data_IF_230174025543
#
_entry.id   IF_230174025543
#
_cell.length_a   1.000
_cell.length_b   1.000
_cell.length_c   1.000
_cell.angle_alpha   90.00
_cell.angle_beta   90.00
_cell.angle_gamma   90.00
#
_symmetry.space_group_name_H-M   'P 1'
#
loop_
_entity.id
_entity.type
_entity.pdbx_description
1 polymer ?
#
# COMPACT_ATOMS: atom_id res chain seq x y z
N UNK A 1 61.18 -11.20 -15.01
CA UNK A 1 60.00 -11.17 -15.75
C UNK A 1 58.44 -10.59 -14.50
N UNK A 2 58.37 -9.70 -14.73
CA UNK A 2 57.09 -9.07 -13.32
C UNK A 2 55.41 -9.57 -14.33
N UNK A 3 55.12 -10.30 -13.27
CA UNK A 3 53.87 -11.66 -13.86
C UNK A 3 52.74 -10.29 -13.52
N UNK A 4 51.92 -9.90 -14.43
CA UNK A 4 50.64 -8.85 -13.47
C UNK A 4 49.63 -10.06 -13.63
N UNK A 5 48.89 -10.13 -12.13
CA UNK A 5 47.73 -10.63 -12.03
C UNK A 5 46.44 -9.72 -12.40
N UNK A 6 45.91 -9.89 -13.90
CA UNK A 6 44.49 -9.19 -13.72
C UNK A 6 43.21 -9.70 -13.33
N UNK A 7 42.87 -9.65 -12.08
CA UNK A 7 41.91 -9.41 -11.54
C UNK A 7 40.79 -9.40 -12.59
N UNK A 8 40.30 -9.83 -12.96
CA UNK A 8 38.78 -9.93 -13.75
C UNK A 8 37.65 -9.58 -13.18
N UNK A 9 37.22 -8.74 -12.30
CA UNK A 9 36.27 -8.16 -11.58
C UNK A 9 34.73 -8.45 -12.85
N UNK A 10 34.00 -9.86 -12.54
CA UNK A 10 32.93 -10.43 -12.74
C UNK A 10 31.95 -9.60 -12.32
N UNK A 11 31.55 -8.40 -13.19
CA UNK A 11 29.93 -7.84 -13.08
C UNK A 11 29.13 -8.82 -12.69
N UNK A 12 28.24 -9.26 -11.99
CA UNK A 12 27.05 -9.77 -12.05
C UNK A 12 25.81 -9.13 -12.90
N UNK A 13 25.15 -9.63 -13.75
CA UNK A 13 24.28 -8.62 -13.94
C UNK A 13 23.34 -8.38 -12.74
N UNK A 14 22.95 -6.86 -12.45
CA UNK A 14 21.42 -6.42 -11.80
C UNK A 14 20.76 -6.94 -12.19
N UNK A 15 20.21 -7.95 -12.17
CA UNK A 15 18.80 -8.65 -12.49
C UNK A 15 18.50 -7.32 -11.34
N UNK A 16 17.02 -6.48 -11.97
CA UNK A 16 15.65 -5.85 -11.40
C UNK A 16 15.10 -6.67 -10.91
N UNK A 17 14.99 -6.91 -9.51
CA UNK A 17 14.69 -7.89 -8.74
C UNK A 17 13.02 -7.03 -8.54
N UNK A 18 11.86 -7.43 -8.52
CA UNK A 18 10.59 -7.32 -9.00
C UNK A 18 10.27 -6.58 -7.40
N UNK A 19 11.53 -6.70 -6.22
CA UNK A 19 11.02 -5.91 -5.51
C UNK A 19 11.29 -4.42 -5.75
N UNK A 20 12.22 -3.98 -6.86
CA UNK A 20 12.87 -2.48 -6.60
C UNK A 20 11.62 -1.50 -6.65
N UNK A 21 12.00 -0.77 -6.60
CA UNK A 21 10.87 0.74 -6.82
C UNK A 21 11.45 0.97 -7.84
N UNK A 22 9.61 1.16 -8.85
CA UNK A 22 10.29 1.80 -10.04
C UNK A 22 9.66 0.43 -11.17
N UNK A 23 9.38 -0.67 -10.49
CA UNK A 23 9.40 -2.00 -11.07
C UNK A 23 8.38 -2.49 -11.82
N UNK A 24 7.09 -2.19 -10.63
CA UNK A 24 5.60 -2.70 -10.80
C UNK A 24 4.80 -1.72 -10.72
N UNK A 25 3.30 -1.61 -10.63
CA UNK A 25 2.88 -0.46 -10.37
C UNK A 25 1.21 -1.93 -9.69
N UNK A 26 1.18 -2.09 -8.48
CA UNK A 26 0.32 -2.53 -7.69
C UNK A 26 -1.14 -1.94 -7.07
N UNK A 27 -2.34 -2.44 -7.55
CA UNK A 27 -3.21 -2.46 -6.94
C UNK A 27 -2.85 -2.05 -5.45
N UNK A 28 -3.39 -1.30 -4.30
CA UNK A 28 -3.43 -1.22 -3.25
C UNK A 28 -5.04 -1.40 -2.96
N UNK A 29 -5.37 -2.49 -2.30
CA UNK A 29 -7.00 -2.63 -1.07
C UNK A 29 -6.61 -1.47 -0.11
N UNK A 30 -7.29 -0.01 0.05
CA UNK A 30 -7.31 0.68 1.30
C UNK A 30 -8.70 0.23 1.92
N UNK A 31 -8.22 0.48 3.27
CA UNK A 31 -9.27 0.43 3.83
C UNK A 31 -10.02 -1.82 4.37
N UNK A 32 -8.91 -2.43 3.67
CA UNK A 32 -9.60 -3.92 3.25
C UNK A 32 -10.15 -4.56 4.65
N UNK A 33 -10.25 -3.89 5.35
CA UNK A 33 -11.46 -4.86 6.67
C UNK A 33 -13.13 -4.97 7.33
N UNK A 34 -13.03 -5.02 7.72
CA UNK A 34 -14.75 -4.76 7.94
C UNK A 34 -14.99 -3.78 8.81
N UNK A 35 -16.52 -3.06 9.27
CA UNK A 35 -16.52 -2.34 9.94
C UNK A 35 -17.86 -2.55 10.54
N UNK A 36 -17.84 -2.91 12.01
CA UNK A 36 -19.46 -3.06 12.63
C UNK A 36 -19.69 -4.58 12.13
N UNK A 37 -18.81 -5.41 11.78
CA UNK A 37 -19.27 -6.63 10.84
C UNK A 37 -19.66 -6.46 9.90
N UNK A 38 -19.77 -5.56 9.11
CA UNK A 38 -19.77 -5.53 7.96
C UNK A 38 -18.60 -5.67 6.55
N UNK A 39 -18.63 -6.01 5.69
CA UNK A 39 -17.79 -5.85 4.51
C UNK A 39 -16.62 -6.85 4.78
N UNK A 40 -16.94 -7.72 5.71
CA UNK A 40 -15.81 -8.82 5.82
C UNK A 40 -14.88 -9.49 4.72
N UNK A 41 -15.50 -9.38 3.53
CA UNK A 41 -15.00 -10.29 2.20
C UNK A 41 -13.56 -9.51 1.68
N UNK A 42 -13.68 -8.12 1.98
CA UNK A 42 -12.90 -7.36 1.47
C UNK A 42 -11.28 -7.54 0.67
N UNK A 43 -10.66 -8.83 2.04
CA UNK A 43 -9.27 -9.35 1.62
C UNK A 43 -9.74 -9.99 0.34
N UNK A 44 -11.09 -11.08 0.30
CA UNK A 44 -11.62 -11.79 -0.36
C UNK A 44 -11.08 -11.46 -2.18
N UNK A 45 -11.80 -10.04 -1.74
CA UNK A 45 -11.95 -9.29 -3.09
C UNK A 45 -11.19 -8.72 -3.60
N UNK A 46 -10.05 -8.27 -2.51
CA UNK A 46 -8.26 -8.56 -3.11
C UNK A 46 -7.94 -9.33 -3.54
N UNK A 47 -7.82 -10.39 -3.72
CA UNK A 47 -7.04 -11.43 -3.71
C UNK A 47 -7.67 -11.79 -5.27
N UNK A 48 -9.22 -11.77 -5.23
CA UNK A 48 -9.82 -11.98 -6.58
C UNK A 48 -9.65 -11.28 -7.62
N UNK A 49 -8.99 -9.83 -7.27
CA UNK A 49 -8.28 -9.51 -8.69
C UNK A 49 -6.64 -9.80 -9.33
N UNK A 50 -6.43 -11.17 -8.54
CA UNK A 50 -5.29 -11.66 -8.33
C UNK A 50 -3.78 -11.07 -7.87
N UNK A 51 -2.57 -11.94 -7.99
CA UNK A 51 -1.70 -11.45 -7.31
C UNK A 51 -0.28 -11.23 -8.69
N UNK A 52 -0.01 -10.01 -7.97
CA UNK A 52 0.92 -9.41 -7.04
C UNK A 52 -0.48 -8.60 -6.83
N UNK A 53 -0.49 -8.19 -5.27
CA UNK A 53 -1.25 -7.05 -4.37
C UNK A 53 -1.02 -6.65 -3.38
N UNK A 54 -1.39 -4.97 -3.10
CA UNK A 54 -1.02 -4.51 -1.88
C UNK A 54 -2.18 -4.62 -1.25
N UNK A 55 -2.63 -4.53 0.28
CA UNK A 55 -3.33 -4.75 1.14
C UNK A 55 -2.95 -3.97 2.14
N UNK A 56 -4.39 -2.66 2.76
CA UNK A 56 -3.76 -2.32 4.07
C UNK A 56 -4.79 -2.77 4.70
N UNK A 57 -4.08 -2.71 6.27
CA UNK A 57 -5.12 -2.59 7.40
C UNK A 57 -4.62 -2.31 8.50
N UNK A 58 -6.01 -1.69 8.85
CA UNK A 58 -5.73 0.03 9.99
C UNK A 58 -5.50 -1.28 11.72
N UNK A 59 -4.43 -0.86 12.31
CA UNK A 59 -4.35 -1.74 13.83
C UNK A 59 -4.62 -0.45 14.99
N UNK A 60 -4.73 -0.97 15.71
CA UNK A 60 -5.28 -0.41 16.96
C UNK A 60 -5.35 -1.53 18.31
N UNK A 61 -4.71 -0.86 19.46
CA UNK A 61 -4.66 -1.36 20.42
C UNK A 61 -5.95 -1.86 21.71
N UNK A 62 -6.93 -3.11 21.53
CA UNK A 62 -7.68 -3.21 21.98
C UNK A 62 -7.56 -3.55 23.70
N UNK A 63 -8.04 -3.32 24.90
CA UNK A 63 -7.95 -3.41 25.99
C UNK A 63 -9.07 -3.74 26.86
N UNK A 64 -9.13 -5.22 27.22
CA UNK A 64 -9.89 -6.03 27.69
C UNK A 64 -10.62 -5.70 29.23
N UNK A 65 -11.96 -5.63 29.84
CA UNK A 65 -11.81 -5.73 30.70
C UNK A 65 -11.21 -6.34 31.95
N UNK A 66 -10.40 -7.66 31.82
CA UNK A 66 -9.43 -8.35 32.40
C UNK A 66 -8.20 -7.78 32.89
N UNK A 67 -8.12 -6.33 31.74
CA UNK A 67 -7.11 -5.93 31.47
C UNK A 67 -5.37 -6.76 30.20
N UNK A 68 -5.99 -7.61 29.69
CA UNK A 68 -5.26 -8.12 28.65
C UNK A 68 -5.51 -7.52 27.40
N UNK A 69 -4.24 -6.89 26.71
CA UNK A 69 -4.68 -5.89 25.67
C UNK A 69 -4.25 -6.93 24.90
N UNK A 70 -5.02 -6.65 22.99
CA UNK A 70 -4.44 -6.99 21.58
C UNK A 70 -4.85 -6.31 20.36
N UNK A 71 -3.96 -6.78 19.72
CA UNK A 71 -4.01 -6.10 18.29
C UNK A 71 -5.30 -6.22 17.61
N UNK A 72 -6.38 -5.36 16.87
CA UNK A 72 -7.54 -5.57 16.54
C UNK A 72 -7.46 -4.63 14.81
N UNK A 73 -7.87 -5.28 14.51
CA UNK A 73 -8.35 -4.19 13.08
C UNK A 73 -9.29 -3.47 13.05
N UNK A 74 -8.99 -2.02 12.66
CA UNK A 74 -9.88 -0.81 13.19
C UNK A 74 -9.96 0.15 12.83
N UNK A 75 -9.56 0.98 12.50
CA UNK A 75 -9.77 2.30 12.41
C UNK A 75 -11.04 2.95 13.58
N UNK A 76 -11.66 2.72 14.57
CA UNK A 76 -12.42 3.44 15.33
C UNK A 76 -11.30 3.60 16.61
N UNK A 77 -11.77 5.18 17.43
CA UNK A 77 -11.41 5.51 18.58
C UNK A 77 -12.06 4.61 19.81
N UNK A 78 -13.34 4.19 19.05
CA UNK A 78 -13.99 3.56 20.46
C UNK A 78 -14.59 2.09 19.88
N UNK A 79 -13.89 1.01 20.56
CA UNK A 79 -13.75 -0.32 20.90
C UNK A 79 -14.70 -1.06 21.56
N UNK A 80 -15.46 -2.18 20.55
CA UNK A 80 -16.47 -2.85 21.28
C UNK A 80 -15.90 -4.34 22.08
N UNK A 81 -14.84 -4.65 21.39
CA UNK A 81 -14.04 -5.77 21.30
C UNK A 81 -14.16 -6.82 20.51
N UNK A 82 -15.57 -6.88 19.93
CA UNK A 82 -15.53 -7.76 18.65
C UNK A 82 -14.51 -7.50 17.30
N UNK A 83 -13.74 -6.33 17.48
CA UNK A 83 -12.61 -6.39 16.03
C UNK A 83 -12.27 -7.63 15.94
N UNK A 84 -11.93 -8.01 14.52
CA UNK A 84 -10.92 -9.51 14.38
C UNK A 84 -9.57 -8.52 14.52
N UNK A 85 -9.14 -9.99 14.89
CA UNK A 85 -7.48 -9.83 15.02
C UNK A 85 -6.82 -9.77 13.82
N UNK A 86 -5.52 -8.92 13.83
CA UNK A 86 -5.05 -9.10 12.39
C UNK A 86 -4.38 -10.67 11.77
N UNK A 87 -4.27 -11.45 12.98
CA UNK A 87 -4.07 -12.93 12.74
C UNK A 87 -5.34 -13.57 12.34
N UNK A 88 -6.73 -13.42 12.73
CA UNK A 88 -7.57 -13.83 12.16
C UNK A 88 -8.54 -13.47 11.21
N UNK A 89 -7.50 -12.10 10.98
CA UNK A 89 -8.40 -11.46 9.57
C UNK A 89 -7.53 -11.36 8.64
N UNK A 90 -6.23 -11.21 8.91
CA UNK A 90 -4.98 -10.89 7.32
C UNK A 90 -4.66 -12.51 7.84
N UNK A 91 -3.79 -12.96 8.52
CA UNK A 91 -2.91 -14.06 8.07
C UNK A 91 -3.47 -15.18 7.81
N UNK A 92 -4.45 -15.58 8.17
CA UNK A 92 -5.51 -16.79 8.08
C UNK A 92 -6.02 -16.52 6.76
N UNK A 93 -6.21 -15.33 6.20
CA UNK A 93 -6.85 -15.34 4.60
C UNK A 93 -5.70 -15.74 3.57
N UNK A 94 -4.50 -14.80 3.69
CA UNK A 94 -3.60 -15.05 3.30
C UNK A 94 -2.44 -16.48 2.94
N UNK A 95 -2.72 -17.09 4.14
CA UNK A 95 -2.01 -18.26 4.41
C UNK A 95 -1.93 -19.25 3.24
N UNK A 96 -3.11 -19.73 2.35
CA UNK A 96 -2.74 -20.55 0.92
C UNK A 96 -1.97 -20.05 -0.02
N UNK A 97 -2.22 -18.39 -0.26
CA UNK A 97 -1.10 -17.84 -1.12
C UNK A 97 0.34 -17.66 -0.69
N UNK A 98 0.54 -17.40 0.43
CA UNK A 98 1.93 -17.47 1.10
C UNK A 98 2.40 -19.26 1.03
N UNK A 99 1.73 -20.39 1.79
CA UNK A 99 2.06 -21.72 1.76
C UNK A 99 2.51 -21.80 0.29
N UNK A 100 1.26 -21.68 -0.45
CA UNK A 100 1.20 -22.26 -2.40
C UNK A 100 2.60 -21.52 -3.03
N UNK A 101 2.55 -20.36 -2.91
CA UNK A 101 4.14 -19.22 -2.85
C UNK A 101 5.17 -20.46 -2.70
N UNK A 102 5.52 -20.52 -1.51
CA UNK A 102 6.62 -21.01 -0.96
C UNK A 102 7.00 -22.60 -1.40
N UNK A 103 5.67 -23.29 -1.83
CA UNK A 103 5.75 -24.85 -2.08
C UNK A 103 5.99 -24.22 -4.22
N UNK A 104 5.51 -23.74 -4.73
CA UNK A 104 5.79 -23.41 -6.02
C UNK A 104 7.18 -23.03 -6.63
N UNK A 105 7.78 -22.13 -5.22
CA UNK A 105 9.42 -22.15 -5.29
C UNK A 105 9.85 -20.72 -6.61
N UNK A 106 8.96 -20.15 -7.27
CA UNK A 106 8.33 -19.06 -8.24
C UNK A 106 8.75 -18.26 -7.93
N UNK A 107 10.22 -17.33 -7.65
CA UNK A 107 10.51 -15.93 -7.05
C UNK A 107 10.16 -14.85 -7.83
N UNK A 108 10.31 -15.33 -9.02
CA UNK A 108 10.15 -13.87 -9.86
C UNK A 108 9.23 -12.58 -9.80
N UNK A 109 8.20 -13.12 -9.37
CA UNK A 109 7.08 -11.80 -8.96
C UNK A 109 6.80 -11.87 -7.62
N UNK A 110 7.74 -12.07 -6.47
CA UNK A 110 7.52 -11.98 -5.10
C UNK A 110 8.39 -10.64 -5.05
N UNK A 111 7.38 -9.99 -4.03
CA UNK A 111 6.15 -10.33 -2.95
C UNK A 111 5.28 -10.31 -3.84
N UNK A 112 3.84 -11.22 -3.51
CA UNK A 112 3.33 -11.41 -4.30
C UNK A 112 1.93 -10.82 -3.76
N UNK A 113 1.85 -10.55 -2.06
CA UNK A 113 1.09 -9.94 -1.57
C UNK A 113 1.95 -8.78 -0.35
N UNK A 114 1.47 -7.37 -0.85
CA UNK A 114 2.15 -6.44 -0.09
C UNK A 114 1.30 -5.98 1.16
N UNK A 115 1.06 -6.27 2.45
CA UNK A 115 0.70 -5.69 3.74
C UNK A 115 1.11 -4.55 4.23
N UNK A 116 0.51 -2.98 3.93
CA UNK A 116 0.36 -2.16 4.52
C UNK A 116 -0.33 -1.86 6.12
N UNK A 117 0.38 -1.35 6.91
CA UNK A 117 -0.15 -1.15 8.21
C UNK A 117 0.06 0.06 8.15
N UNK A 118 -1.54 0.68 8.56
CA UNK A 118 -1.74 1.65 9.29
C UNK A 118 -2.05 1.63 11.17
N UNK A 119 -1.18 1.99 11.80
CA UNK A 119 -1.23 2.00 13.01
C UNK A 119 -1.88 3.41 13.59
N UNK A 120 -3.34 3.17 14.23
CA UNK A 120 -3.96 4.26 14.59
C UNK A 120 -3.29 4.30 16.24
N UNK A 121 -2.71 3.46 16.95
CA UNK A 121 -2.17 3.96 18.34
C UNK A 121 -0.83 2.99 18.19
N UNK A 122 0.11 3.79 19.05
CA UNK A 122 1.19 2.91 18.87
C UNK A 122 1.68 3.40 20.67
N UNK A 123 1.35 2.60 21.28
CA UNK A 123 1.63 2.03 23.31
C UNK A 123 2.74 0.99 23.01
N UNK A 124 3.35 1.15 23.19
CA UNK A 124 4.71 -0.07 23.27
C UNK A 124 4.50 -1.08 23.46
N UNK A 125 3.43 -1.69 24.12
CA UNK A 125 2.89 -2.73 24.20
C UNK A 125 2.03 -3.22 22.94
N UNK A 126 1.83 -2.41 21.86
CA UNK A 126 0.98 -2.81 20.99
C UNK A 126 2.32 -2.97 19.91
N UNK A 127 3.13 -1.91 19.92
CA UNK A 127 4.12 -2.64 19.03
C UNK A 127 5.15 -3.89 19.38
N UNK A 128 5.33 -4.25 20.37
CA UNK A 128 5.82 -5.19 21.06
C UNK A 128 5.04 -6.58 20.92
N UNK A 129 4.15 -6.72 20.42
CA UNK A 129 3.05 -7.36 20.26
C UNK A 129 2.70 -7.60 18.94
N UNK A 130 2.86 -6.21 18.13
CA UNK A 130 2.52 -6.80 16.32
C UNK A 130 4.27 -7.17 16.33
N UNK A 131 5.44 -6.55 16.75
CA UNK A 131 6.42 -7.57 16.02
C UNK A 131 6.28 -8.96 16.33
N UNK A 132 6.29 -9.67 17.64
CA UNK A 132 5.97 -10.80 17.96
C UNK A 132 4.81 -11.82 16.89
N UNK A 133 4.02 -11.09 16.58
CA UNK A 133 3.26 -11.70 15.98
C UNK A 133 4.09 -12.06 14.36
N UNK A 134 3.94 -10.49 13.92
CA UNK A 134 4.75 -10.21 12.85
C UNK A 134 5.92 -11.51 12.48
N UNK A 135 7.05 -11.60 13.50
CA UNK A 135 8.04 -12.74 13.57
C UNK A 135 7.77 -14.16 13.93
N UNK A 136 6.28 -14.47 13.98
CA UNK A 136 5.94 -15.68 13.96
C UNK A 136 5.15 -16.54 12.56
N UNK A 137 4.93 -15.51 11.42
CA UNK A 137 4.94 -15.50 10.12
C UNK A 137 6.03 -15.40 9.33
N UNK A 138 7.84 -15.29 9.86
CA UNK A 138 9.01 -14.84 9.15
C UNK A 138 8.96 -16.13 8.46
N UNK A 139 8.91 -16.85 7.60
CA UNK A 139 9.33 -18.02 6.86
C UNK A 139 8.36 -17.48 5.46
N UNK A 140 7.16 -16.69 5.93
CA UNK A 140 6.64 -16.09 4.79
C UNK A 140 7.17 -14.62 4.20
N UNK A 141 8.14 -14.06 5.33
CA UNK A 141 8.39 -12.62 5.10
C UNK A 141 9.37 -12.33 4.28
N UNK A 142 9.34 -11.08 3.47
CA UNK A 142 10.23 -10.23 3.17
C UNK A 142 10.92 -10.02 3.77
N UNK A 143 12.77 -9.97 3.93
CA UNK A 143 13.55 -9.40 4.94
C UNK A 143 14.36 -8.73 4.15
N UNK A 144 15.50 -7.81 5.36
CA UNK A 144 16.25 -7.21 5.01
C UNK A 144 17.91 -7.36 6.26
N UNK A 145 18.63 -7.53 6.20
CA UNK A 145 19.60 -7.80 7.66
C UNK A 145 20.22 -6.03 7.81
N UNK A 146 19.71 -5.89 9.35
CA UNK A 146 19.83 -4.56 9.69
C UNK A 146 21.38 -4.06 9.65
N UNK A 147 22.34 -3.42 9.30
CA UNK A 147 23.46 -3.00 8.87
C UNK A 147 24.17 -1.95 10.36
N UNK A 148 24.94 -2.33 10.20
CA UNK A 148 26.15 -1.77 11.55
C UNK A 148 25.70 0.27 11.22
N UNK A 149 25.82 0.80 9.68
CA UNK A 149 25.62 1.43 9.37
C UNK A 149 24.66 2.17 9.11
N UNK A 150 23.67 2.78 10.26
CA UNK A 150 21.90 3.34 10.07
C UNK A 150 21.85 3.94 9.01
N UNK A 151 22.43 4.31 7.83
CA UNK A 151 22.73 5.27 6.78
C UNK A 151 22.90 4.14 5.55
N UNK A 152 22.94 2.70 5.74
CA UNK A 152 23.13 1.77 4.57
C UNK A 152 21.54 1.40 4.35
N UNK A 153 22.00 0.74 2.75
CA UNK A 153 20.60 0.44 2.01
C UNK A 153 20.97 -0.99 1.99
N UNK A 154 20.39 -1.74 2.99
CA UNK A 154 20.93 -3.31 2.68
C UNK A 154 19.52 -3.89 1.55
N UNK A 155 20.04 -5.17 1.00
CA UNK A 155 18.92 -5.31 -0.35
C UNK A 155 17.85 -6.34 0.79
N UNK A 156 17.32 -6.45 -0.35
CA UNK A 156 15.99 -7.85 0.62
C UNK A 156 16.39 -8.87 0.41
N UNK A 157 16.87 -9.57 0.95
CA UNK A 157 17.67 -10.50 0.81
C UNK A 157 16.71 -12.01 0.25
N UNK A 158 15.39 -11.82 1.13
CA UNK A 158 14.51 -13.27 1.19
C UNK A 158 13.43 -12.52 0.29
N UNK A 159 12.61 -12.16 -0.28
CA UNK A 159 11.78 -11.40 -0.77
C UNK A 159 10.84 -12.10 0.17
N UNK A 160 10.72 -13.16 0.53
CA UNK A 160 9.54 -13.80 0.97
C UNK A 160 7.81 -13.55 -0.35
N UNK A 161 6.95 -14.26 -0.02
CA UNK A 161 5.71 -14.14 -0.63
C UNK A 161 5.54 -13.13 -0.08
N UNK A 162 5.54 -12.22 0.51
CA UNK A 162 5.14 -11.02 1.64
C UNK A 162 5.55 -9.89 2.09
N UNK A 163 5.88 -9.09 1.87
CA UNK A 163 6.30 -7.53 2.22
C UNK A 163 5.08 -6.97 3.16
N UNK A 164 5.75 -6.31 4.38
CA UNK A 164 5.34 -5.76 5.42
C UNK A 164 5.84 -4.27 5.08
N UNK A 165 4.83 -2.91 5.23
CA UNK A 165 5.00 -1.68 5.21
C UNK A 165 4.82 -1.19 6.53
N UNK A 166 5.09 0.38 6.94
CA UNK A 166 4.38 0.90 7.67
C UNK A 166 4.58 2.51 7.84
N UNK A 167 4.16 2.76 8.94
CA UNK A 167 4.29 4.47 8.88
C UNK A 167 5.36 5.29 8.96
N UNK A 168 5.22 6.76 8.97
CA UNK A 168 6.58 7.45 9.60
C UNK A 168 7.05 7.00 10.29
N UNK A 169 6.32 6.73 11.52
CA UNK A 169 6.51 7.13 13.22
C UNK A 169 7.98 6.50 13.43
N UNK A 170 8.55 7.33 14.64
CA UNK A 170 10.18 6.92 15.49
C UNK A 170 9.19 6.11 16.16
N UNK A 171 8.48 6.11 17.07
CA UNK A 171 8.15 4.88 18.18
C UNK A 171 8.00 3.31 17.20
N UNK A 172 7.72 3.32 16.38
CA UNK A 172 7.80 2.30 15.40
C UNK A 172 9.23 1.95 14.58
N UNK A 173 9.91 2.78 14.62
CA UNK A 173 11.23 2.52 14.02
C UNK A 173 11.93 2.18 15.28
N UNK A 174 11.86 2.86 16.60
CA UNK A 174 12.57 2.15 17.59
C UNK A 174 12.13 0.85 17.99
N UNK A 175 11.16 -0.22 18.08
CA UNK A 175 10.22 -0.69 18.05
C UNK A 175 11.30 -2.01 16.93
N UNK A 176 10.78 -1.78 15.86
CA UNK A 176 11.07 -2.82 14.78
C UNK A 176 12.62 -2.35 13.93
N UNK A 177 13.11 -1.40 14.54
CA UNK A 177 14.64 -1.39 13.92
C UNK A 177 15.27 -0.87 15.10
N UNK A 178 15.38 0.06 15.40
CA UNK A 178 16.13 0.98 16.02
C UNK A 178 16.78 -0.20 17.78
N UNK A 179 16.03 -0.86 18.13
CA UNK A 179 16.33 -1.56 19.56
C UNK A 179 16.43 -3.33 18.48
N UNK A 180 16.91 -3.36 17.39
CA UNK A 180 17.12 -4.50 17.15
C UNK A 180 18.36 -4.44 16.97
N UNK A 181 19.61 -5.74 17.40
CA UNK A 181 20.62 -5.69 17.16
C UNK A 181 21.26 -5.88 15.66
N UNK A 182 22.28 -5.46 15.46
CA UNK A 182 23.14 -5.51 14.07
C UNK A 182 23.22 -6.86 13.49
N UNK A 183 23.02 -6.83 12.83
CA UNK A 183 22.82 -8.37 11.90
C UNK A 183 21.49 -9.19 12.37
N UNK A 184 20.68 -8.72 12.75
CA UNK A 184 18.78 -9.03 13.12
C UNK A 184 18.85 -9.08 11.58
N UNK A 185 17.30 -10.06 11.37
CA UNK A 185 16.49 -9.90 10.38
C UNK A 185 15.32 -8.91 10.52
N UNK A 186 15.14 -7.70 9.43
CA UNK A 186 13.87 -6.92 9.79
C UNK A 186 12.99 -7.54 8.83
N UNK A 187 11.77 -7.41 8.73
CA UNK A 187 10.57 -8.20 8.36
C UNK A 187 9.62 -6.46 8.15
N UNK A 188 9.92 -5.65 8.55
CA UNK A 188 8.95 -4.65 8.58
C UNK A 188 9.52 -3.45 7.95
N UNK A 189 9.31 -2.30 6.72
CA UNK A 189 9.72 -1.63 6.77
C UNK A 189 8.83 -0.14 6.53
N UNK A 190 9.43 0.91 7.11
CA UNK A 190 8.83 2.45 7.64
C UNK A 190 8.68 3.18 6.55
N UNK A 191 8.00 3.91 6.71
CA UNK A 191 8.04 5.28 5.59
C UNK A 191 9.05 6.42 6.16
N UNK A 192 9.55 7.14 4.87
CA UNK A 192 9.98 8.02 5.13
C UNK A 192 9.34 9.01 5.90
N UNK A 193 9.87 10.09 6.08
CA UNK A 193 9.36 11.38 6.56
C UNK A 193 9.10 12.43 5.57
N UNK A 194 7.63 13.07 5.83
CA UNK A 194 7.66 13.69 5.24
C UNK A 194 7.01 15.08 5.43
N UNK A 195 6.26 16.15 4.85
CA UNK A 195 5.35 17.37 4.74
C UNK A 195 4.57 17.37 3.99
N UNK A 196 3.07 16.52 4.29
CA UNK A 196 2.40 16.38 3.51
C UNK A 196 1.24 17.55 3.89
N UNK A 197 1.05 19.08 3.95
CA UNK A 197 0.55 19.59 4.54
C UNK A 197 1.28 20.76 3.32
N UNK A 198 2.98 20.65 3.00
CA UNK A 198 3.98 21.40 1.70
C UNK A 198 3.52 21.25 0.46
N UNK A 199 1.58 20.90 0.22
CA UNK A 199 0.97 20.54 -1.07
C UNK A 199 1.29 21.37 -1.84
N UNK A 200 1.73 22.70 -2.29
CA UNK A 200 2.57 23.17 -3.99
C UNK A 200 3.93 23.43 -3.73
N UNK A 201 4.98 22.58 -2.33
CA UNK A 201 5.98 22.68 -2.69
C UNK A 201 6.36 21.51 -3.24
N UNK A 202 8.02 22.14 -4.10
CA UNK A 202 8.40 21.14 -4.72
C UNK A 202 8.82 19.22 -3.96
N UNK A 203 8.82 18.16 -4.91
CA UNK A 203 8.91 17.17 -4.26
C UNK A 203 10.24 16.78 -3.43
N UNK A 204 10.82 17.55 -3.47
CA UNK A 204 12.01 17.47 -2.39
C UNK A 204 12.26 18.10 -1.47
N UNK A 205 11.05 19.65 -1.25
CA UNK A 205 10.44 20.12 0.03
C UNK A 205 9.80 19.43 0.55
N UNK A 206 9.06 18.41 0.00
CA UNK A 206 7.95 17.55 0.78
C UNK A 206 8.87 16.90 1.24
N UNK A 207 10.01 16.03 0.91
CA UNK A 207 10.34 14.81 1.36
C UNK A 207 11.87 14.79 0.95
N UNK A 208 12.80 14.69 1.88
CA UNK A 208 14.24 15.15 1.44
C UNK A 208 15.35 13.73 1.92
N UNK A 209 14.36 12.92 2.49
CA UNK A 209 15.31 11.49 2.99
C UNK A 209 15.50 10.64 1.86
N UNK A 210 16.38 9.40 1.63
CA UNK A 210 16.69 8.50 0.92
C UNK A 210 16.36 7.21 1.31
N UNK A 211 16.19 6.57 1.07
CA UNK A 211 15.76 4.76 1.29
C UNK A 211 17.20 4.74 2.38
N UNK A 212 16.83 4.28 3.50
CA UNK A 212 17.62 3.62 4.32
C UNK A 212 17.22 1.96 4.34
N UNK A 213 17.99 1.22 5.23
CA UNK A 213 17.63 -0.12 5.48
C UNK A 213 16.22 -0.13 6.22
N UNK A 214 16.17 0.70 6.55
CA UNK A 214 14.18 0.07 7.30
C UNK A 214 13.29 1.30 6.85
N UNK A 215 13.49 2.38 6.53
CA UNK A 215 13.13 3.58 5.50
C UNK A 215 12.94 3.40 4.14
N UNK A 216 11.47 2.81 3.52
CA UNK A 216 11.64 2.22 2.36
C UNK A 216 11.08 3.05 1.21
N UNK A 217 9.89 3.35 1.87
CA UNK A 217 8.42 3.85 1.32
C UNK A 217 8.29 5.45 1.42
N UNK A 218 7.46 6.09 0.59
CA UNK A 218 7.15 7.25 0.74
C UNK A 218 5.64 7.02 0.35
N UNK A 219 4.66 7.39 1.21
CA UNK A 219 3.29 7.07 1.62
C UNK A 219 2.48 8.46 1.60
N UNK A 220 1.96 8.80 0.33
CA UNK A 220 1.17 10.72 0.23
C UNK A 220 -0.29 10.38 0.21
N UNK A 221 -0.66 11.40 0.79
CA UNK A 221 -2.42 11.86 0.51
C UNK A 221 -2.38 12.13 -1.26
N UNK A 222 -2.99 12.34 -2.18
CA UNK A 222 -3.43 12.98 -3.15
C UNK A 222 -3.21 13.98 -3.48
N UNK A 223 -3.93 15.20 -2.14
CA UNK A 223 -3.74 16.46 -2.36
C UNK A 223 -2.15 16.75 -2.58
N UNK A 224 -1.34 16.40 -2.16
CA UNK A 224 0.26 16.84 -2.71
C UNK A 224 0.32 16.60 -4.09
N UNK A 225 -0.78 16.48 -5.01
CA UNK A 225 -0.62 16.12 -6.49
C UNK A 225 -1.48 17.41 -6.91
N UNK A 226 -2.32 17.86 -6.44
CA UNK A 226 -3.68 18.52 -7.05
C UNK A 226 -3.84 19.89 -6.29
N UNK A 227 -3.15 19.94 -5.26
CA UNK A 227 -3.47 20.97 -3.88
C UNK A 227 -4.11 21.20 -3.19
N UNK A 228 -5.34 20.23 -3.24
CA UNK A 228 -6.43 20.11 -2.39
C UNK A 228 -6.68 18.76 -2.47
N UNK A 229 -8.20 18.40 -1.62
CA UNK A 229 -8.30 17.17 -1.03
C UNK A 229 -9.66 16.64 -2.52
N UNK A 230 -9.33 15.48 -2.35
CA UNK A 230 -10.57 14.66 -3.79
C UNK A 230 -11.61 15.52 -3.79
N UNK A 231 -12.33 15.64 -2.82
CA UNK A 231 -14.08 16.11 -3.40
C UNK A 231 -13.96 17.97 -4.11
N UNK A 232 -12.78 18.53 -4.12
CA UNK A 232 -12.92 19.39 -4.21
C UNK A 232 -11.53 19.64 -5.48
N UNK A 233 -11.19 18.87 -6.09
CA UNK A 233 -10.37 18.42 -7.09
C UNK A 233 -11.18 19.13 -8.25
N UNK A 234 -10.65 19.52 -9.59
CA UNK A 234 -10.73 19.71 -10.87
C UNK A 234 -10.76 19.26 -12.08
N UNK A 235 -10.62 19.03 -12.99
CA UNK A 235 -10.23 18.71 -14.23
C UNK A 235 -8.77 18.44 -13.97
N UNK A 236 -8.28 16.99 -14.70
CA UNK A 236 -6.92 16.35 -14.47
C UNK A 236 -6.33 17.04 -15.84
N UNK A 237 -5.41 17.63 -15.58
CA UNK A 237 -4.12 18.71 -16.22
C UNK A 237 -3.35 18.42 -16.88
N UNK A 238 -2.19 18.69 -17.69
CA UNK A 238 -0.84 18.70 -17.87
C UNK A 238 0.47 18.57 -16.74
N UNK A 239 -0.09 19.89 -15.62
CA UNK A 239 0.61 20.73 -14.69
C UNK A 239 0.48 19.58 -13.33
N UNK A 240 -0.64 18.33 -13.53
CA UNK A 240 -1.10 17.48 -12.75
C UNK A 240 -0.23 16.10 -12.90
N UNK A 241 0.31 16.14 -14.06
CA UNK A 241 1.16 14.84 -14.88
C UNK A 241 2.41 15.31 -14.43
N UNK A 242 2.80 16.49 -14.87
CA UNK A 242 4.07 16.61 -14.58
C UNK A 242 4.81 16.78 -12.95
N UNK A 243 3.73 16.89 -11.98
CA UNK A 243 4.01 17.58 -10.65
C UNK A 243 3.98 15.70 -10.13
N UNK A 244 2.72 14.85 -10.35
CA UNK A 244 3.04 13.41 -10.49
C UNK A 244 3.82 12.50 -10.73
N UNK A 245 4.64 12.88 -12.02
CA UNK A 245 5.53 12.06 -12.35
C UNK A 245 7.04 12.57 -11.92
N UNK A 246 6.96 14.10 -11.01
CA UNK A 246 8.16 14.55 -10.21
C UNK A 246 8.51 14.09 -9.09
N UNK A 247 7.16 13.71 -8.40
CA UNK A 247 7.60 12.82 -7.07
C UNK A 247 7.93 11.76 -7.48
N UNK A 248 7.25 10.85 -8.34
CA UNK A 248 7.95 9.40 -9.06
C UNK A 248 8.78 9.45 -8.94
N UNK A 249 9.72 9.82 -9.69
CA UNK A 249 11.04 10.50 -10.66
C UNK A 249 11.54 10.49 -9.29
N UNK A 250 11.39 11.24 -8.26
CA UNK A 250 12.18 11.66 -6.96
C UNK A 250 12.16 10.26 -6.21
N UNK A 251 11.11 9.57 -5.82
CA UNK A 251 11.21 8.71 -4.96
C UNK A 251 11.87 7.81 -5.29
N UNK A 252 11.90 6.97 -7.18
CA UNK A 252 12.76 6.05 -7.31
C UNK A 252 14.02 6.29 -7.43
N UNK A 253 14.45 7.31 -7.68
CA UNK A 253 15.85 8.20 -7.61
C UNK A 253 16.72 8.39 -6.43
N UNK A 254 15.55 8.09 -5.24
CA UNK A 254 15.79 8.33 -3.93
C UNK A 254 15.80 6.77 -3.39
N UNK A 255 15.35 5.91 -4.69
CA UNK A 255 15.26 4.41 -3.34
C UNK A 255 14.12 3.58 -3.16
N UNK A 256 13.25 4.54 -2.99
CA UNK A 256 11.66 4.33 -2.55
C UNK A 256 10.61 4.00 -3.53
N UNK A 257 10.18 3.36 -2.07
CA UNK A 257 8.39 3.13 -3.35
C UNK A 257 8.06 3.85 -3.04
N UNK A 258 6.61 4.43 -3.85
CA UNK A 258 5.74 5.86 -3.50
C UNK A 258 4.44 5.07 -3.43
N UNK A 259 3.49 5.26 -2.63
CA UNK A 259 2.04 5.14 -2.28
C UNK A 259 1.38 6.62 -2.68
N UNK A 260 0.41 6.42 -3.39
CA UNK A 260 -1.15 7.24 -3.32
C UNK A 260 -2.36 7.10 -2.69
N UNK A 261 -2.65 7.60 -1.80
CA UNK A 261 -4.27 7.20 -0.89
C UNK A 261 -5.13 8.61 -0.75
N UNK A 262 -6.34 8.23 -0.48
CA UNK A 262 -6.87 7.58 -1.17
C UNK A 262 -7.75 8.12 -2.41
N UNK A 263 -7.55 7.27 -4.03
CA UNK A 263 -8.22 7.36 -5.38
C UNK A 263 -9.37 6.75 -5.54
N UNK A 264 -10.34 7.15 -5.08
CA UNK A 264 -12.11 6.91 -5.26
C UNK A 264 -12.98 7.71 -6.21
N UNK A 265 -13.61 7.25 -6.89
CA UNK A 265 -15.03 8.33 -7.55
C UNK A 265 -16.12 7.14 -7.49
N UNK A 266 -17.47 8.08 -7.31
CA UNK A 266 -18.38 7.71 -7.59
C UNK A 266 -19.79 8.72 -6.73
N UNK A 267 -20.93 8.08 -6.97
CA UNK A 267 -21.90 8.89 -6.30
C UNK A 267 -21.57 8.52 -4.83
N UNK A 268 -22.20 9.17 -3.67
CA UNK A 268 -22.23 9.57 -2.13
C UNK A 268 -22.93 8.11 -1.78
N UNK A 269 -24.39 7.71 -2.29
CA UNK A 269 -24.82 6.64 -1.93
C UNK A 269 -24.27 5.44 -1.94
N UNK A 270 -23.22 5.44 -3.34
CA UNK A 270 -22.21 4.05 -3.42
C UNK A 270 -21.46 4.45 -2.36
N UNK A 271 -20.81 5.08 -2.01
CA UNK A 271 -19.32 5.07 -0.77
C UNK A 271 -20.33 4.69 0.47
N UNK A 272 -21.76 5.18 0.70
CA UNK A 272 -22.29 4.46 2.20
C UNK A 272 -22.63 3.26 2.23
N UNK A 273 -23.07 2.66 0.63
CA UNK A 273 -23.47 1.05 0.66
C UNK A 273 -22.47 0.04 0.94
N UNK A 274 -21.14 0.75 0.49
CA UNK A 274 -19.66 -0.36 0.97
C UNK A 274 -19.17 0.13 2.01
N UNK A 275 -19.16 1.47 2.37
CA UNK A 275 -18.83 1.40 3.82
C UNK A 275 -17.26 1.98 3.76
N UNK A 276 -17.40 2.93 2.48
CA UNK A 276 -15.71 3.96 1.81
C UNK A 276 -16.09 5.68 2.36
N UNK A 277 -14.95 5.78 2.35
CA UNK A 277 -15.04 7.57 3.27
C UNK A 277 -15.09 8.18 1.61
N UNK A 278 -16.05 9.25 2.25
CA UNK A 278 -16.22 10.44 0.83
C UNK A 278 -15.37 11.28 1.42
N UNK A 279 -14.52 11.96 2.17
CA UNK A 279 -13.41 12.69 1.77
C UNK A 279 -12.28 12.13 0.96
N UNK A 280 -12.42 10.65 0.31
CA UNK A 280 -11.34 10.60 -0.78
C UNK A 280 -12.25 10.78 -2.08
N UNK A 281 -13.37 10.99 -2.41
CA UNK A 281 -14.52 10.80 -3.59
C UNK A 281 -13.87 11.85 -4.59
N UNK A 282 -13.72 11.64 -5.39
CA UNK A 282 -13.32 12.39 -6.93
C UNK A 282 -14.76 12.54 -7.40
N UNK A 283 -15.89 12.26 -7.03
CA UNK A 283 -17.12 12.51 -7.40
C UNK A 283 -17.89 11.79 -8.78
N UNK A 284 -16.92 10.88 -9.35
CA UNK A 284 -17.42 9.77 -10.27
C UNK A 284 -15.99 8.87 -10.15
N UNK A 285 -16.43 8.18 -10.96
CA UNK A 285 -15.82 6.96 -11.28
C UNK A 285 -14.77 7.48 -12.60
N UNK A 286 -15.03 8.18 -13.36
CA UNK A 286 -14.52 8.58 -14.43
C UNK A 286 -13.02 9.22 -13.72
N UNK A 287 -13.43 10.14 -13.20
CA UNK A 287 -12.47 11.10 -12.50
C UNK A 287 -11.37 10.68 -11.64
N UNK A 288 -11.72 8.96 -11.02
CA UNK A 288 -10.88 8.41 -10.37
C UNK A 288 -10.27 7.95 -11.71
N UNK A 289 -10.69 7.06 -12.51
CA UNK A 289 -9.82 6.11 -13.42
C UNK A 289 -8.96 7.54 -13.75
N UNK A 290 -9.05 8.59 -14.54
CA UNK A 290 -7.69 9.70 -15.43
C UNK A 290 -6.86 9.18 -14.22
N UNK A 291 -6.70 9.50 -12.86
CA UNK A 291 -5.88 9.20 -11.98
C UNK A 291 -5.04 7.87 -11.84
N UNK A 292 -6.12 7.21 -11.77
CA UNK A 292 -5.49 5.75 -11.59
C UNK A 292 -4.50 5.44 -13.29
N UNK A 293 -4.98 6.10 -13.89
CA UNK A 293 -3.97 5.83 -15.28
C UNK A 293 -3.18 6.51 -14.92
N UNK A 294 -3.33 7.73 -15.10
CA UNK A 294 -1.72 9.12 -14.89
C UNK A 294 -0.95 8.16 -13.84
N UNK A 295 -1.16 7.95 -12.90
CA UNK A 295 -0.56 7.42 -11.57
C UNK A 295 0.12 5.55 -12.29
N UNK A 296 -0.09 4.73 -12.75
CA UNK A 296 -0.46 3.83 -13.59
C UNK A 296 0.68 3.74 -14.53
N UNK A 297 0.83 5.12 -15.65
CA UNK A 297 1.68 5.46 -16.29
C UNK A 297 3.06 6.12 -16.13
N UNK A 298 2.83 6.73 -15.20
CA UNK A 298 4.02 8.18 -13.82
C UNK A 298 4.63 6.03 -13.45
N UNK A 299 4.42 5.50 -13.34
CA UNK A 299 4.83 4.28 -12.48
C UNK A 299 5.12 4.23 -11.11
N UNK A 300 3.78 4.58 -10.71
CA UNK A 300 3.39 4.82 -8.89
C UNK A 300 3.67 3.06 -8.49
N UNK A 301 4.48 2.73 -7.46
CA UNK A 301 4.58 1.47 -7.28
C UNK A 301 3.33 0.80 -6.25
N UNK A 302 2.24 1.94 -6.21
CA UNK A 302 1.08 1.42 -4.69
C UNK A 302 -0.16 2.65 -5.25
N UNK A 303 -1.25 1.74 -5.63
CA UNK A 303 -1.80 2.66 -5.58
C UNK A 303 -3.58 2.95 -5.13
N UNK A 304 -3.72 2.91 -3.81
CA UNK A 304 -4.92 3.14 -3.14
C UNK A 304 -6.66 3.26 -3.25
N UNK A 305 -6.75 2.38 -3.44
CA UNK A 305 -8.30 2.41 -3.12
C UNK A 305 -9.44 1.63 -2.81
N UNK A 306 -10.56 2.24 -2.53
CA UNK A 306 -11.60 1.18 -2.30
C UNK A 306 -12.15 0.55 -3.46
N UNK A 307 -12.18 0.98 -4.14
CA UNK A 307 -12.85 0.15 -5.41
C UNK A 307 -11.79 -0.48 -6.32
N UNK A 308 -11.09 -1.88 -5.79
CA UNK A 308 -9.83 -2.31 -6.02
C UNK A 308 -10.35 -3.18 -7.32
N UNK A 309 -11.80 -3.39 -7.82
CA UNK A 309 -12.00 -4.85 -8.91
C UNK A 309 -11.59 -3.55 -10.19
N UNK A 310 -11.99 -2.23 -9.79
CA UNK A 310 -12.29 -1.41 -11.37
C UNK A 310 -10.77 -0.67 -11.19
N UNK A 311 -10.13 -0.47 -9.92
CA UNK A 311 -8.51 -0.37 -10.33
C UNK A 311 -7.98 -1.29 -10.78
N UNK A 312 -7.74 -2.64 -10.68
CA UNK A 312 -7.23 -3.61 -10.91
C UNK A 312 -7.38 -3.65 -12.91
N UNK A 313 -8.42 -3.58 -13.36
CA UNK A 313 -8.72 -3.61 -14.77
C UNK A 313 -7.60 -2.08 -15.51
N UNK A 314 -7.52 -1.40 -14.63
CA UNK A 314 -6.29 -0.09 -15.04
C UNK A 314 -5.38 -0.58 -15.05
N UNK A 315 -5.13 -1.09 -13.73
CA UNK A 315 -3.44 -1.61 -14.06
C UNK A 315 -3.02 -2.45 -15.20
N UNK A 316 -4.27 -3.49 -15.02
CA UNK A 316 -3.93 -4.43 -15.88
C UNK A 316 -3.74 -4.55 -17.35
N UNK A 317 -4.24 -3.14 -18.08
CA UNK A 317 -4.64 -2.91 -19.19
C UNK A 317 -3.26 -2.04 -19.43
N UNK A 318 -2.19 -1.87 -18.42
CA UNK A 318 -1.18 -1.26 -18.63
C UNK A 318 -1.22 0.34 -18.92
N UNK A 319 -2.38 1.04 -18.20
CA UNK A 319 -2.57 2.47 -18.69
C UNK A 319 -3.34 2.61 -19.59
N UNK A 320 -3.59 2.05 -20.88
CA UNK A 320 -3.92 1.92 -22.11
C UNK A 320 -5.56 2.71 -21.80
N UNK A 321 -5.96 4.31 -21.90
CA UNK A 321 -7.45 4.44 -22.61
C UNK A 321 -7.79 4.65 -24.13
N UNK A 322 -9.01 4.06 -24.52
CA UNK A 322 -9.53 4.45 -25.50
C UNK A 322 -10.47 5.81 -25.42
N UNK A 323 -9.83 7.05 -25.80
CA UNK A 323 -10.45 8.31 -26.08
C UNK A 323 -11.11 8.79 -24.96
N UNK A 324 -10.38 10.26 -24.81
CA UNK A 324 -10.90 11.28 -23.95
C UNK A 324 -12.26 11.55 -25.37
N UNK A 325 -13.54 11.45 -25.10
CA UNK A 325 -14.10 12.25 -26.48
C UNK A 325 -14.93 13.64 -25.41
N UNK A 326 -14.95 14.93 -26.07
CA UNK A 326 -15.59 15.72 -25.08
C UNK A 326 -16.98 15.71 -25.27
N UNK A 327 -17.92 15.94 -23.79
CA UNK A 327 -19.48 15.89 -23.50
C UNK A 327 -19.93 15.26 -24.92
N UNK A 328 -20.56 14.17 -25.02
CA UNK A 328 -21.85 13.85 -25.60
C UNK A 328 -22.65 13.19 -24.86
N UNK A 329 -23.51 14.08 -24.91
CA UNK A 329 -25.32 14.00 -23.77
C UNK A 329 -26.11 12.53 -24.00
N UNK A 330 -25.40 11.73 -25.30
CA UNK A 330 -26.18 10.68 -25.07
C UNK A 330 -25.19 9.13 -24.91
N UNK A 331 -24.55 9.08 -23.57
CA UNK A 331 -24.43 7.45 -24.08
C UNK A 331 -25.02 6.55 -22.45
N UNK A 332 -25.80 5.46 -22.93
CA UNK A 332 -26.57 5.32 -22.83
C UNK A 332 -26.54 3.68 -21.76
N UNK A 333 -25.06 3.58 -21.43
CA UNK A 333 -24.35 2.83 -20.98
C UNK A 333 -24.75 2.91 -18.95
N UNK A 334 -25.91 2.94 -18.75
CA UNK A 334 -26.13 2.92 -17.08
C UNK A 334 -27.76 2.13 -17.10
N UNK A 335 -27.51 1.09 -17.83
CA UNK A 335 -28.75 0.22 -17.32
C UNK A 335 -28.10 -1.45 -17.20
N UNK A 336 -27.74 -2.06 -15.93
CA UNK A 336 -27.88 -3.15 -15.63
C UNK A 336 -27.64 -3.56 -13.75
N UNK A 337 -28.98 -3.71 -13.57
CA UNK A 337 -29.21 -3.53 -12.13
C UNK A 337 -28.01 -4.88 -11.94
N UNK A 338 -27.56 -4.86 -10.36
CA UNK A 338 -26.74 -6.34 -10.13
C UNK A 338 -27.41 -7.24 -9.52
N UNK A 339 -27.20 -8.36 -9.79
CA UNK A 339 -28.36 -9.26 -9.78
C UNK A 339 -28.44 -9.58 -7.77
N UNK A 340 -29.11 -9.40 -7.03
CA UNK A 340 -29.25 -9.43 -5.75
C UNK A 340 -30.47 -8.75 -5.03
N UNK A 341 -31.62 -7.63 -5.43
CA UNK A 341 -32.56 -6.88 -4.94
C UNK A 341 -33.45 -8.02 -4.48
N UNK A 342 -33.42 -8.76 -3.61
CA UNK A 342 -34.99 -9.09 -2.97
C UNK A 342 -35.51 -7.92 -2.18
N UNK A 343 -36.74 -7.37 -2.83
CA UNK A 343 -37.57 -6.51 -2.51
C UNK A 343 -37.72 -6.27 -0.38
N UNK A 344 -36.85 -5.31 -0.12
CA UNK A 344 -37.26 -4.87 1.20
C UNK A 344 -37.77 -3.54 1.16
N UNK A 345 -39.58 -3.24 0.65
CA UNK A 345 -40.41 -2.16 0.93
C UNK A 345 -40.23 -1.70 2.70
N UNK A 346 -39.56 -0.57 2.84
CA UNK A 346 -40.23 0.08 3.77
C UNK A 346 -41.06 1.59 3.24
N UNK A 347 -42.53 1.28 4.55
CA UNK A 347 -43.37 2.61 4.61
C UNK A 347 -42.74 3.84 4.93
#
# INVERSE_FOLDING_TARGET
MRSFFLAAALALPMFATAQAPGTRVLVDCHNCYPYHGDWNDRIDRALATGVPVAIEQDLTWYVAPDGKGRIVVSHEKKLSGKEPTLEDYFFKRIQPYADKALQDGVRDNWPIITLNLDLKTEQPQMLQALWKLIESHRDWLAYAVKPSDPKAVTPIFNAGPVLILTGRSDAQEKVFYTDRPVGSKLYVFGAVHSDDEAVTAPPDVVMSESATTYRRWWNNPWKVIEGVQQPRTGEWTPAHDARLKAFVDLAHRKGLWLRFYTLDGGPPALFKQNGWFDNYNFGSLVRAQARWRAATLAGVDFIASDQVEELSKVVKSGGKYPGIVPDNPGNPLIKTPYPGDSKVQYK
#
